data_IF_988162854148
#
_entry.id   IF_988162854148
#
_cell.length_a   1.000
_cell.length_b   1.000
_cell.length_c   1.000
_cell.angle_alpha   90.00
_cell.angle_beta   90.00
_cell.angle_gamma   90.00
#
_symmetry.space_group_name_H-M   'P 1'
#
loop_
_entity.id
_entity.type
_entity.pdbx_description
1 polymer ?
#
# COMPACT_ATOMS: atom_id res chain seq x y z
N UNK A 1 2.39 -13.45 -31.50
CA UNK A 1 3.19 -14.00 -30.23
C UNK A 1 3.20 -12.43 -29.48
N UNK A 2 1.99 -12.93 -28.27
CA UNK A 2 1.46 -12.13 -26.77
C UNK A 2 2.35 -12.63 -25.82
N UNK A 3 3.21 -11.72 -25.84
CA UNK A 3 4.20 -11.93 -24.42
C UNK A 3 3.27 -11.16 -23.61
N UNK A 4 2.52 -12.32 -22.76
CA UNK A 4 1.53 -12.49 -21.57
C UNK A 4 2.72 -11.68 -20.47
N UNK A 5 2.63 -10.27 -20.18
CA UNK A 5 3.23 -9.93 -18.61
C UNK A 5 3.37 -10.88 -17.80
N UNK A 6 4.09 -11.31 -17.32
CA UNK A 6 3.97 -12.30 -16.12
C UNK A 6 4.31 -11.49 -14.69
N UNK A 7 3.86 -10.03 -14.96
CA UNK A 7 3.71 -9.08 -14.33
C UNK A 7 2.56 -8.38 -14.34
N UNK A 8 1.33 -8.04 -13.32
CA UNK A 8 0.61 -6.98 -13.07
C UNK A 8 0.79 -6.25 -12.23
N UNK A 9 0.28 -4.59 -12.15
CA UNK A 9 0.53 -3.69 -11.94
C UNK A 9 -0.53 -3.85 -10.84
N UNK A 10 -0.86 -3.22 -9.55
CA UNK A 10 -2.05 -3.14 -8.25
C UNK A 10 -2.21 -1.68 -8.28
N UNK A 11 -3.02 -1.04 -8.47
CA UNK A 11 -2.55 0.41 -8.16
C UNK A 11 -4.32 0.48 -6.63
N UNK A 12 -3.89 0.83 -5.69
CA UNK A 12 -5.31 1.33 -4.53
C UNK A 12 -4.46 2.79 -3.95
N UNK A 13 -5.85 3.17 -4.03
CA UNK A 13 -6.35 4.73 -2.52
C UNK A 13 -6.57 3.73 -1.59
N UNK A 14 -6.24 4.04 -0.06
CA UNK A 14 -6.46 3.10 0.83
C UNK A 14 -6.44 4.09 1.88
N UNK A 15 -7.35 4.62 2.67
CA UNK A 15 -7.53 5.32 4.29
C UNK A 15 -6.97 4.09 5.02
N UNK A 16 -5.86 4.76 5.88
CA UNK A 16 -5.30 4.31 6.81
C UNK A 16 -5.48 4.95 8.32
N UNK A 17 -5.21 3.86 9.39
CA UNK A 17 -5.84 4.59 11.02
C UNK A 17 -4.20 3.61 11.41
N UNK A 18 -3.26 4.25 11.81
CA UNK A 18 -2.26 3.58 12.90
C UNK A 18 -2.06 3.70 14.35
N UNK A 19 -2.19 3.28 15.38
CA UNK A 19 -2.26 3.65 16.76
C UNK A 19 -1.20 2.93 17.65
N UNK A 20 -0.16 4.40 18.40
CA UNK A 20 0.82 4.01 18.71
C UNK A 20 0.73 3.76 20.25
N UNK A 21 0.78 2.77 21.11
CA UNK A 21 0.56 2.78 22.03
C UNK A 21 1.53 3.29 22.98
N UNK A 22 2.59 2.96 22.92
CA UNK A 22 3.88 3.59 23.69
C UNK A 22 3.55 5.21 23.88
N UNK A 23 3.03 5.99 22.69
CA UNK A 23 3.04 7.58 22.92
C UNK A 23 1.80 8.23 22.77
N UNK A 24 0.69 7.15 23.03
CA UNK A 24 -0.72 7.49 22.85
C UNK A 24 -1.00 8.23 21.49
N UNK A 25 -0.50 8.30 20.21
CA UNK A 25 -0.87 9.02 19.01
C UNK A 25 -1.28 8.06 18.17
N UNK A 26 -1.99 8.93 17.63
CA UNK A 26 -2.68 8.10 16.13
C UNK A 26 -2.08 8.62 15.08
N UNK A 27 -2.00 7.80 14.34
CA UNK A 27 -1.61 8.33 12.86
C UNK A 27 -2.48 7.73 11.86
N UNK A 28 -3.24 9.03 10.81
CA UNK A 28 -4.16 8.17 10.16
C UNK A 28 -4.25 8.75 8.72
N UNK A 29 -4.69 9.03 7.78
CA UNK A 29 -4.54 9.40 6.44
C UNK A 29 -4.67 8.77 5.13
N UNK A 30 -4.55 9.16 3.89
CA UNK A 30 -4.75 8.12 2.90
C UNK A 30 -3.70 8.11 2.33
N UNK A 31 -2.79 7.09 1.76
CA UNK A 31 -1.96 6.64 1.07
C UNK A 31 -2.37 5.64 -0.60
N UNK A 32 -1.47 6.45 -1.44
CA UNK A 32 -1.33 5.52 -2.70
C UNK A 32 -0.80 4.72 -2.70
N UNK A 33 -1.12 3.75 -3.02
CA UNK A 33 -0.36 2.17 -3.16
C UNK A 33 -0.09 1.82 -4.77
N UNK A 34 1.12 1.29 -5.11
CA UNK A 34 1.46 0.44 -5.94
C UNK A 34 2.19 -0.83 -5.47
N UNK A 35 1.51 -2.20 -6.77
CA UNK A 35 2.33 -3.07 -5.98
C UNK A 35 2.42 -3.66 -7.50
N UNK A 36 4.05 -4.60 -7.85
CA UNK A 36 3.97 -5.61 -8.61
C UNK A 36 3.94 -6.74 -8.21
N UNK A 37 2.76 -7.16 -9.17
CA UNK A 37 2.39 -8.96 -8.70
C UNK A 37 2.98 -9.51 -9.97
N UNK A 38 3.91 -10.35 -9.58
CA UNK A 38 4.48 -11.47 -10.27
C UNK A 38 3.32 -12.78 -10.55
N UNK A 39 2.99 -13.33 -11.54
CA UNK A 39 2.54 -14.41 -11.65
C UNK A 39 3.31 -16.09 -12.24
N UNK A 40 4.41 -15.55 -12.79
CA UNK A 40 5.47 -16.38 -13.45
C UNK A 40 5.51 -18.18 -12.49
N UNK A 41 5.32 -18.10 -11.59
CA UNK A 41 5.22 -19.51 -10.68
C UNK A 41 4.05 -19.97 -10.45
N UNK A 42 3.29 -19.78 -11.27
CA UNK A 42 1.34 -20.16 -10.99
C UNK A 42 1.05 -19.67 -9.69
N UNK A 43 2.00 -18.95 -8.56
CA UNK A 43 1.16 -18.32 -7.55
C UNK A 43 1.37 -16.95 -7.25
N UNK A 44 0.44 -16.08 -7.07
CA UNK A 44 0.92 -14.16 -7.27
C UNK A 44 2.24 -14.28 -5.93
N UNK A 45 2.83 -12.88 -6.48
CA UNK A 45 3.55 -12.80 -5.37
C UNK A 45 3.82 -11.06 -5.76
N UNK A 46 3.94 -10.39 -4.81
CA UNK A 46 4.56 -9.01 -4.71
C UNK A 46 6.01 -8.88 -5.27
N UNK A 47 6.49 -8.76 -6.31
CA UNK A 47 7.74 -8.52 -6.41
C UNK A 47 8.26 -7.11 -6.26
N UNK A 48 7.86 -5.97 -5.96
CA UNK A 48 7.86 -4.91 -5.63
C UNK A 48 6.33 -4.05 -4.97
N UNK A 49 6.67 -2.83 -3.93
CA UNK A 49 6.08 -2.65 -3.21
C UNK A 49 6.55 -0.80 -3.42
N UNK A 50 5.70 0.25 -3.35
CA UNK A 50 5.80 1.75 -3.54
C UNK A 50 4.22 2.34 -2.90
N UNK A 51 4.59 3.15 -1.56
CA UNK A 51 3.50 3.23 -1.19
C UNK A 51 3.95 4.96 -0.75
N UNK A 52 3.11 5.78 -1.29
CA UNK A 52 3.01 7.31 -0.99
C UNK A 52 1.82 8.06 -0.35
N UNK A 53 2.51 8.98 1.15
CA UNK A 53 1.02 9.52 1.63
C UNK A 53 0.78 9.79 1.01
N UNK A 54 -0.44 10.56 0.52
CA UNK A 54 -1.32 11.99 -0.22
C UNK A 54 -1.96 12.64 0.55
N UNK A 55 -2.42 12.22 1.79
CA UNK A 55 -3.32 13.36 2.58
C UNK A 55 -2.89 12.22 3.85
N UNK A 56 -2.62 13.43 5.31
CA UNK A 56 -2.72 13.28 6.58
C UNK A 56 -3.81 13.86 7.22
N UNK A 57 -4.34 13.56 8.32
CA UNK A 57 -5.30 13.85 9.13
C UNK A 57 -4.83 14.11 10.22
N UNK A 58 -5.00 15.53 10.51
CA UNK A 58 -4.49 16.05 12.10
C UNK A 58 -4.74 15.02 12.82
N UNK A 59 -3.89 14.94 13.78
CA UNK A 59 -3.36 14.21 15.15
C UNK A 59 -4.23 14.42 16.21
N UNK A 60 -5.23 13.86 16.16
CA UNK A 60 -6.05 13.67 17.42
C UNK A 60 -5.16 13.33 18.48
N UNK A 61 -4.80 14.07 19.04
CA UNK A 61 -4.10 13.30 20.69
C UNK A 61 -5.14 13.55 21.52
N UNK A 62 -5.23 12.77 22.32
CA UNK A 62 -6.10 12.27 23.57
C UNK A 62 -5.46 12.80 24.84
#
# INVERSE_FOLDING_TARGET
SGQRLATCRVQATVDFSAFSPDRGVRSQGTVDLELAVSFAGGRPVIVSETSRVVRREAVASR
#
